data_IF_508801588698
#
_entry.id   IF_508801588698
#
_cell.length_a   1.000
_cell.length_b   1.000
_cell.length_c   1.000
_cell.angle_alpha   90.00
_cell.angle_beta   90.00
_cell.angle_gamma   90.00
#
_symmetry.space_group_name_H-M   'P 1'
#
loop_
_entity.id
_entity.type
_entity.pdbx_description
1 polymer ?
#
# COMPACT_ATOMS: atom_id res chain seq x y z
N UNK A 1 5.34 -7.55 -3.25
CA UNK A 1 6.18 -6.63 -4.24
C UNK A 1 5.63 -5.68 -5.05
N UNK A 2 5.57 -4.65 -5.83
CA UNK A 2 4.87 -3.98 -7.09
C UNK A 2 6.07 -2.99 -7.90
N UNK A 3 5.77 -3.64 -9.28
CA UNK A 3 6.83 -3.01 -10.28
C UNK A 3 5.81 -2.29 -11.56
N UNK A 4 6.85 -1.66 -12.13
CA UNK A 4 6.17 -0.88 -13.29
C UNK A 4 5.75 -1.84 -14.04
N UNK A 5 3.89 -1.76 -14.87
CA UNK A 5 3.63 -3.06 -15.13
C UNK A 5 2.83 -3.94 -14.97
N UNK A 6 2.97 -4.54 -13.61
CA UNK A 6 2.20 -4.89 -12.93
C UNK A 6 0.63 -4.75 -12.91
N UNK A 7 0.15 -3.13 -13.23
CA UNK A 7 -1.00 -2.58 -13.76
C UNK A 7 -2.11 -1.95 -12.69
N UNK A 8 -3.02 -2.72 -11.85
CA UNK A 8 -3.92 -1.98 -11.49
C UNK A 8 -4.41 -3.29 -10.36
N UNK A 9 -3.78 -3.17 -9.36
CA UNK A 9 -3.45 -4.39 -8.46
C UNK A 9 -4.74 -3.75 -7.16
N UNK A 10 -5.29 -5.12 -6.74
CA UNK A 10 -6.08 -4.81 -5.27
C UNK A 10 -5.59 -6.02 -4.08
N UNK A 11 -5.56 -5.29 -3.11
CA UNK A 11 -5.01 -5.78 -1.35
C UNK A 11 -6.33 -6.11 -0.77
N UNK A 12 -6.17 -7.09 -0.66
CA UNK A 12 -7.55 -7.03 0.33
C UNK A 12 -6.56 -7.82 1.85
N UNK A 13 -6.43 -6.82 2.65
CA UNK A 13 -5.82 -7.49 3.61
C UNK A 13 -6.93 -7.43 5.46
N UNK A 14 -6.84 -8.33 6.04
CA UNK A 14 -7.72 -8.75 6.61
C UNK A 14 -6.85 -9.63 8.58
N UNK A 15 -6.28 -8.90 9.42
CA UNK A 15 -5.72 -9.20 10.39
C UNK A 15 -6.58 -9.68 11.39
N UNK A 16 -6.40 -10.53 12.10
CA UNK A 16 -7.38 -10.98 13.27
C UNK A 16 -7.30 -9.90 14.35
N UNK A 17 -8.29 -9.39 14.88
CA UNK A 17 -8.34 -8.43 15.86
C UNK A 17 -7.77 -8.66 17.49
N UNK A 18 -7.37 -10.15 17.13
CA UNK A 18 -6.28 -10.35 18.75
C UNK A 18 -5.05 -10.22 18.27
N UNK A 19 -4.60 -9.94 17.05
CA UNK A 19 -2.96 -10.50 16.66
C UNK A 19 -3.21 -9.12 16.06
N UNK A 20 -3.68 -7.87 15.87
CA UNK A 20 -3.08 -6.60 15.70
C UNK A 20 -2.07 -6.11 16.52
N UNK A 21 -1.06 -6.50 16.97
CA UNK A 21 0.21 -6.56 17.36
C UNK A 21 1.35 -5.83 16.47
N UNK A 22 1.94 -4.33 17.57
CA UNK A 22 3.01 -3.69 16.18
C UNK A 22 3.95 -4.38 16.00
N UNK A 23 3.59 -5.74 16.06
CA UNK A 23 5.15 -6.86 15.97
C UNK A 23 4.90 -7.62 14.30
N UNK A 24 3.68 -7.61 14.31
CA UNK A 24 2.74 -8.48 12.76
C UNK A 24 2.68 -7.08 12.50
N UNK A 25 3.52 -6.68 10.82
CA UNK A 25 3.21 -5.35 9.96
C UNK A 25 3.46 -5.88 8.53
N UNK A 26 2.70 -5.77 8.04
CA UNK A 26 2.67 -5.96 6.38
C UNK A 26 2.98 -5.11 5.95
N UNK A 27 3.91 -5.40 4.39
CA UNK A 27 4.72 -4.84 4.32
C UNK A 27 4.17 -4.50 2.25
N UNK A 28 4.21 -3.32 1.75
CA UNK A 28 4.06 -3.06 0.24
C UNK A 28 5.27 -2.70 -0.01
N UNK A 29 6.09 -3.38 -0.38
CA UNK A 29 7.06 -3.13 -1.23
C UNK A 29 7.28 -2.53 -2.89
N UNK A 30 7.36 -1.35 -3.14
CA UNK A 30 7.56 -0.57 -4.55
C UNK A 30 8.84 -1.38 -4.98
N UNK A 31 9.09 -1.68 -6.24
CA UNK A 31 10.47 -2.18 -6.53
C UNK A 31 11.12 -0.48 -7.31
N UNK A 32 12.23 -1.13 -7.54
CA UNK A 32 13.89 -0.16 -7.52
C UNK A 32 12.99 1.03 -8.55
N UNK A 33 12.69 0.94 -9.69
CA UNK A 33 11.84 2.17 -10.49
C UNK A 33 11.21 2.49 -10.22
N UNK A 34 10.21 2.30 -9.38
CA UNK A 34 9.31 3.74 -8.32
C UNK A 34 10.10 4.13 -7.05
N UNK A 35 9.96 5.57 -7.52
CA UNK A 35 10.47 6.45 -6.25
C UNK A 35 8.98 7.11 -5.35
N UNK A 36 9.20 7.65 -4.26
CA UNK A 36 8.40 7.73 -3.35
C UNK A 36 7.43 9.43 -4.03
N UNK A 37 8.35 10.06 -4.92
CA UNK A 37 7.85 10.96 -5.54
C UNK A 37 6.96 10.63 -6.60
N UNK A 38 7.19 9.45 -7.58
CA UNK A 38 6.20 9.03 -8.30
C UNK A 38 5.21 8.57 -8.12
N UNK A 39 4.20 8.38 -6.74
CA UNK A 39 3.03 7.73 -5.91
C UNK A 39 2.51 8.98 -5.50
N UNK A 40 1.01 8.80 -5.71
CA UNK A 40 0.28 10.11 -5.29
C UNK A 40 -0.74 8.57 -4.58
N UNK A 41 -0.99 9.27 -3.33
CA UNK A 41 -2.05 8.78 -2.60
C UNK A 41 -3.35 9.19 -2.73
N UNK A 42 -4.43 9.05 -2.59
CA UNK A 42 -5.54 9.03 -2.86
C UNK A 42 -6.73 7.94 -1.88
N UNK A 43 -8.00 8.57 -1.90
CA UNK A 43 -9.09 7.63 -1.15
C UNK A 43 -9.82 7.42 -2.10
N UNK A 44 -10.46 6.68 -2.35
CA UNK A 44 -11.85 6.32 -2.84
C UNK A 44 -12.29 5.47 -2.49
N UNK A 45 -13.74 5.96 -1.53
CA UNK A 45 -14.70 5.53 -0.27
C UNK A 45 -14.12 5.23 0.20
N UNK A 46 -13.82 3.80 1.03
CA UNK A 46 -13.53 2.94 2.29
C UNK A 46 -11.85 2.69 1.66
N UNK A 47 -11.27 2.65 0.38
CA UNK A 47 -10.00 2.24 -0.05
C UNK A 47 -8.87 3.49 -0.01
N UNK A 48 -7.60 2.68 -0.15
CA UNK A 48 -6.38 3.53 0.10
C UNK A 48 -6.12 3.06 -1.47
N UNK A 49 -5.80 4.05 -1.96
CA UNK A 49 -4.90 4.18 -3.24
C UNK A 49 -3.92 4.47 -3.82
N UNK A 50 -2.62 4.06 -4.13
CA UNK A 50 -0.77 4.13 -4.44
C UNK A 50 -1.41 4.09 -5.86
N UNK A 51 -1.34 5.18 -6.50
CA UNK A 51 -1.06 5.48 -7.96
C UNK A 51 0.17 5.72 -8.46
N UNK A 52 0.22 5.22 -9.29
CA UNK A 52 1.85 5.66 -9.83
C UNK A 52 1.54 6.93 -10.83
N UNK A 53 2.46 7.56 -11.09
CA UNK A 53 2.15 9.35 -11.97
C UNK A 53 1.99 8.62 -13.37
N UNK A 54 2.05 7.67 -13.98
CA UNK A 54 2.37 7.17 -15.40
C UNK A 54 0.66 6.79 -15.45
N UNK A 55 0.05 6.80 -15.04
CA UNK A 55 -1.63 6.73 -14.88
C UNK A 55 -2.04 5.09 -14.95
N UNK A 56 -1.08 4.31 -15.28
CA UNK A 56 -1.50 3.07 -15.32
C UNK A 56 -1.34 1.79 -14.19
N UNK A 57 -0.82 2.59 -13.43
CA UNK A 57 -0.08 1.61 -12.38
C UNK A 57 -0.93 1.90 -10.72
N UNK A 58 -1.45 0.86 -9.89
CA UNK A 58 -1.72 1.48 -9.11
C UNK A 58 -2.04 0.14 -8.08
N UNK A 59 -1.69 0.45 -6.82
CA UNK A 59 -2.09 -0.86 -6.06
C UNK A 59 -3.71 -0.01 -4.77
N UNK A 60 -4.66 -1.09 -4.88
CA UNK A 60 -5.57 -0.29 -4.15
C UNK A 60 -5.71 -0.97 -3.41
N UNK A 61 -5.38 -0.87 -1.55
CA UNK A 61 -5.85 -1.50 -0.37
C UNK A 61 -7.15 -1.39 -0.23
N UNK A 62 -7.99 -2.40 -0.24
CA UNK A 62 -9.75 -2.36 0.30
C UNK A 62 -9.67 -2.14 1.73
N UNK A 63 -10.72 -1.11 1.56
CA UNK A 63 -11.57 -0.71 3.58
C UNK A 63 -10.33 -0.10 4.36
N UNK A 64 -9.11 0.07 4.08
CA UNK A 64 -8.56 1.17 4.48
C UNK A 64 -9.07 1.92 5.31
N UNK A 65 -10.42 2.74 5.20
CA UNK A 65 -10.73 3.60 5.80
C UNK A 65 -11.99 3.04 7.11
N UNK A 66 -12.00 1.59 6.53
CA UNK A 66 -13.53 0.74 7.52
C UNK A 66 -12.69 0.41 8.86
N UNK A 67 -11.41 0.03 8.92
CA UNK A 67 -10.63 -0.58 10.08
C UNK A 67 -8.99 -0.71 9.86
N UNK A 68 -8.53 -0.83 10.85
CA UNK A 68 -6.85 -0.74 11.39
C UNK A 68 -6.71 -1.89 10.42
N UNK A 69 -7.81 -3.51 10.88
CA UNK A 69 -7.31 -4.97 10.33
C UNK A 69 -7.18 -4.68 9.39
N UNK A 70 -7.52 -3.88 8.49
CA UNK A 70 -7.51 -3.92 6.38
C UNK A 70 -6.14 -2.92 5.95
N UNK A 71 -5.29 -3.09 7.00
CA UNK A 71 -4.21 -2.07 6.79
C UNK A 71 -3.24 -2.87 6.40
N UNK A 72 -1.94 -1.47 5.52
CA UNK A 72 -0.62 -2.31 5.51
C UNK A 72 -0.28 -1.38 5.90
N UNK A 73 0.64 -1.91 7.01
CA UNK A 73 1.36 -0.76 8.36
C UNK A 73 2.91 -0.10 7.55
N UNK A 74 3.05 -0.83 6.58
CA UNK A 74 4.40 -0.57 6.26
C UNK A 74 4.49 -0.18 4.54
N UNK A 75 4.51 0.81 4.00
CA UNK A 75 5.16 1.22 2.29
C UNK A 75 6.83 1.12 2.14
N UNK A 76 7.25 0.36 2.05
CA UNK A 76 8.98 0.52 1.57
C UNK A 76 9.33 0.92 -0.31
N UNK A 77 10.61 1.97 -0.06
CA UNK A 77 11.34 2.35 -1.74
C UNK A 77 12.43 1.32 -1.53
N UNK A 78 12.89 1.51 -2.55
CA UNK A 78 13.96 0.97 -3.22
C UNK A 78 15.29 2.02 -1.99
N UNK A 79 15.12 3.09 -2.10
CA UNK A 79 15.87 4.68 -1.54
C UNK A 79 15.94 4.40 -0.19
N UNK A 80 15.33 3.20 0.30
CA UNK A 80 15.14 2.91 2.13
C UNK A 80 14.32 4.04 2.65
N UNK A 81 13.40 4.96 1.86
CA UNK A 81 12.57 5.80 2.34
C UNK A 81 11.11 5.01 2.47
N UNK A 82 10.56 4.73 3.80
CA UNK A 82 9.42 4.66 4.81
C UNK A 82 8.35 5.12 4.63
N UNK A 83 6.85 4.50 4.44
CA UNK A 83 5.53 5.61 5.09
C UNK A 83 5.07 4.80 5.71
N UNK A 84 4.57 5.26 7.08
CA UNK A 84 3.59 4.19 7.90
C UNK A 84 2.35 4.96 7.95
N UNK A 85 1.20 4.21 8.14
CA UNK A 85 0.22 4.42 8.78
C UNK A 85 0.13 4.76 10.20
#
# INVERSE_FOLDING_TARGET
>A
LFNLGDGQDVIIDKADADIAREEYRDELRFGADIKESDIQVLRSGNDMVFRHVNGQDSVTVKDWFADRVYWIEQITFASGVKWTA
#
